data_IF_156937959382
#
_entry.id   IF_156937959382
#
_cell.length_a   1.000
_cell.length_b   1.000
_cell.length_c   1.000
_cell.angle_alpha   90.00
_cell.angle_beta   90.00
_cell.angle_gamma   90.00
#
_symmetry.space_group_name_H-M   'P 1'
#
loop_
_entity.id
_entity.type
_entity.pdbx_description
1 polymer ?
#
# COMPACT_ATOMS: atom_id res chain seq x y z
N UNK A 1 -0.78 9.05 24.10
CA UNK A 1 -1.16 7.90 22.55
C UNK A 1 -0.73 8.32 21.44
N UNK A 2 -2.01 9.53 21.28
CA UNK A 2 -1.91 10.39 19.93
C UNK A 2 -0.62 10.63 19.48
N UNK A 3 0.43 11.23 20.20
CA UNK A 3 2.02 11.66 19.54
C UNK A 3 2.46 10.50 19.25
N UNK A 4 2.43 8.85 20.02
CA UNK A 4 3.16 8.34 19.61
C UNK A 4 2.32 6.95 17.83
N UNK A 5 1.13 7.66 18.01
CA UNK A 5 0.32 6.96 16.40
C UNK A 5 1.06 8.04 15.60
N UNK A 6 0.78 9.52 16.01
CA UNK A 6 1.40 10.51 14.95
C UNK A 6 2.84 10.22 14.45
N UNK A 7 3.68 10.03 15.21
CA UNK A 7 5.33 9.38 15.19
C UNK A 7 5.25 8.42 14.49
N UNK A 8 4.39 7.47 14.60
CA UNK A 8 4.24 6.27 14.02
C UNK A 8 4.06 6.29 12.54
N UNK A 9 3.09 7.23 12.06
CA UNK A 9 2.62 6.85 11.16
C UNK A 9 3.32 8.01 10.04
N UNK A 10 3.91 8.96 11.04
CA UNK A 10 5.13 9.81 9.96
C UNK A 10 6.41 9.23 9.88
N UNK A 11 6.86 8.43 10.33
CA UNK A 11 7.95 7.12 9.63
C UNK A 11 7.60 6.36 8.76
N UNK A 12 6.36 6.01 8.35
CA UNK A 12 5.68 5.33 7.74
C UNK A 12 5.13 5.98 6.82
N UNK A 13 5.39 7.55 6.37
CA UNK A 13 4.85 8.74 5.49
C UNK A 13 6.03 8.70 4.63
N UNK A 14 7.62 8.49 5.32
CA UNK A 14 8.73 8.84 4.95
C UNK A 14 9.36 7.58 4.10
N UNK A 15 8.66 6.72 4.63
CA UNK A 15 9.44 5.71 3.90
C UNK A 15 8.31 5.08 2.55
N UNK A 16 6.96 5.93 2.58
CA UNK A 16 6.23 5.67 1.89
C UNK A 16 6.68 6.74 0.48
N UNK A 17 7.06 7.86 1.10
CA UNK A 17 7.90 8.53 -0.30
C UNK A 17 9.01 8.40 -0.29
N UNK A 18 9.78 7.29 -0.11
CA UNK A 18 10.93 6.58 -0.85
C UNK A 18 10.46 5.82 -1.88
N UNK A 19 9.37 4.89 -1.34
CA UNK A 19 9.10 3.88 -2.24
C UNK A 19 7.95 4.91 -3.83
N UNK A 20 7.36 5.81 -3.02
CA UNK A 20 6.94 6.65 -4.14
C UNK A 20 8.09 6.73 -5.55
N UNK A 21 8.87 7.32 -4.67
CA UNK A 21 10.33 7.79 -5.92
C UNK A 21 10.87 6.51 -6.71
N UNK A 22 11.06 5.48 -5.32
CA UNK A 22 11.29 4.49 -6.17
C UNK A 22 11.28 3.85 -7.65
N UNK A 23 9.17 3.55 -7.03
CA UNK A 23 8.40 2.73 -8.29
C UNK A 23 8.36 4.25 -9.32
N UNK A 24 8.53 5.68 -9.08
CA UNK A 24 8.49 6.73 -10.84
C UNK A 24 9.62 6.43 -11.13
N UNK A 25 10.85 6.06 -10.67
CA UNK A 25 11.98 5.87 -11.40
C UNK A 25 12.17 4.52 -11.90
N UNK A 26 11.54 3.39 -11.38
CA UNK A 26 11.40 2.22 -12.00
C UNK A 26 10.73 2.69 -13.08
N UNK A 27 9.52 3.10 -13.07
CA UNK A 27 8.08 3.05 -14.11
C UNK A 27 8.93 4.23 -15.07
N UNK A 28 10.06 5.23 -15.40
CA UNK A 28 10.65 6.06 -15.94
C UNK A 28 11.60 5.45 -16.81
N UNK A 29 12.55 4.44 -16.28
CA UNK A 29 13.23 3.48 -16.49
C UNK A 29 12.74 2.81 -17.80
N UNK A 30 11.55 2.06 -17.10
CA UNK A 30 11.08 0.95 -17.97
C UNK A 30 10.32 1.69 -19.02
N UNK A 31 9.66 2.60 -19.36
CA UNK A 31 9.08 3.80 -20.50
C UNK A 31 10.53 3.86 -21.62
N UNK A 32 11.41 4.02 -21.18
CA UNK A 32 12.78 4.52 -21.79
C UNK A 32 13.03 3.32 -22.87
N UNK A 33 12.72 1.76 -22.40
CA UNK A 33 13.12 0.59 -22.73
C UNK A 33 12.12 0.52 -24.59
N UNK A 34 12.44 -0.50 -25.30
CA UNK A 34 11.81 -0.74 -26.23
C UNK A 34 10.87 -1.34 -25.82
N UNK A 35 9.48 -1.06 -26.22
CA UNK A 35 7.81 -1.78 -25.88
C UNK A 35 8.51 -3.04 -26.28
N UNK A 36 8.68 -3.89 -26.73
CA UNK A 36 9.24 -5.45 -27.49
C UNK A 36 10.05 -6.22 -26.57
N UNK A 37 11.25 -5.17 -25.50
CA UNK A 37 11.82 -5.65 -25.09
C UNK A 37 11.32 -7.14 -23.92
N UNK A 38 11.84 -8.34 -23.75
CA UNK A 38 10.93 -9.67 -22.83
C UNK A 38 11.01 -8.72 -21.50
N UNK A 39 12.53 -8.05 -21.26
CA UNK A 39 12.52 -7.95 -19.88
C UNK A 39 11.31 -6.37 -19.36
N UNK A 40 11.18 -5.88 -20.43
CA UNK A 40 10.28 -4.55 -19.92
C UNK A 40 8.66 -5.18 -19.90
N UNK A 41 8.39 -5.76 -20.41
CA UNK A 41 6.95 -6.71 -20.20
C UNK A 41 6.90 -7.39 -19.18
N UNK A 42 7.99 -8.63 -18.48
CA UNK A 42 7.87 -8.85 -17.97
C UNK A 42 7.72 -7.94 -16.22
N UNK A 43 8.59 -7.09 -16.87
CA UNK A 43 8.63 -5.89 -15.14
C UNK A 43 7.31 -5.32 -14.79
N UNK A 44 7.28 -4.94 -16.63
CA UNK A 44 5.25 -4.47 -16.23
C UNK A 44 4.62 -5.44 -16.07
N UNK A 45 4.28 -6.49 -15.95
CA UNK A 45 3.71 -7.37 -15.62
C UNK A 45 3.60 -7.48 -14.37
N UNK A 46 4.70 -7.87 -13.40
CA UNK A 46 5.20 -7.58 -11.68
C UNK A 46 4.86 -6.55 -11.33
N UNK A 47 5.06 -5.36 -11.75
CA UNK A 47 4.46 -3.98 -11.54
C UNK A 47 2.86 -3.95 -11.58
N UNK A 48 2.49 -4.38 -12.40
CA UNK A 48 0.67 -4.24 -12.74
C UNK A 48 0.30 -5.50 -10.89
N UNK A 49 0.49 -6.56 -11.14
CA UNK A 49 0.30 -7.35 -10.15
C UNK A 49 -0.08 -7.26 -8.80
N UNK A 50 1.36 -5.71 -8.52
CA UNK A 50 1.14 -5.00 -7.42
C UNK A 50 0.20 -4.01 -7.11
N UNK A 51 0.27 -2.93 -8.28
CA UNK A 51 -0.76 -1.77 -8.50
C UNK A 51 -1.55 -1.72 -9.61
N UNK A 52 -2.62 -1.05 -9.80
CA UNK A 52 -3.47 -1.70 -10.29
C UNK A 52 -3.27 -1.25 -12.13
N UNK A 53 -2.44 0.40 -12.22
CA UNK A 53 -1.92 0.59 -13.97
C UNK A 53 -0.84 1.45 -13.09
N UNK A 54 -0.20 1.46 -14.86
CA UNK A 54 1.30 2.15 -15.08
C UNK A 54 0.72 3.61 -14.58
N UNK A 55 -0.14 4.71 -15.24
CA UNK A 55 -0.44 5.75 -15.03
C UNK A 55 -0.42 5.94 -13.29
N UNK A 56 -1.16 5.18 -12.91
CA UNK A 56 -1.31 5.23 -11.30
C UNK A 56 -0.12 5.02 -10.70
N UNK A 57 0.71 4.18 -11.11
CA UNK A 57 2.29 4.41 -11.00
C UNK A 57 2.99 5.56 -10.72
N UNK A 58 2.94 6.75 -12.04
CA UNK A 58 3.58 7.73 -12.27
C UNK A 58 2.75 8.67 -11.21
N UNK A 59 1.29 8.63 -10.83
CA UNK A 59 0.79 9.24 -9.90
C UNK A 59 0.87 8.81 -8.69
N UNK A 60 1.82 7.80 -8.26
CA UNK A 60 1.65 7.11 -6.91
C UNK A 60 2.32 8.40 -5.81
N UNK A 61 1.18 8.64 -4.82
CA UNK A 61 0.90 9.33 -3.81
C UNK A 61 1.74 8.93 -2.38
N UNK A 62 1.92 9.25 -1.65
CA UNK A 62 2.24 8.92 -0.33
C UNK A 62 0.15 8.45 0.02
N UNK A 63 -0.30 9.52 0.05
CA UNK A 63 -1.77 9.32 0.34
C UNK A 63 -2.40 7.79 -0.46
N UNK A 64 -1.74 7.13 -1.52
CA UNK A 64 -2.14 5.74 -2.03
C UNK A 64 -1.94 4.93 -1.30
N UNK A 65 -0.41 5.24 -0.15
CA UNK A 65 -0.14 3.70 0.61
C UNK A 65 -1.03 3.85 1.81
N UNK A 66 -1.38 5.31 2.12
CA UNK A 66 -2.06 5.38 3.54
C UNK A 66 -3.50 5.24 3.56
N UNK A 67 -3.88 5.20 1.95
CA UNK A 67 -5.52 4.87 1.68
C UNK A 67 -5.42 3.20 2.12
N UNK A 68 -4.04 2.60 1.71
CA UNK A 68 -4.31 0.90 1.42
C UNK A 68 -3.70 0.12 3.27
N UNK A 69 -3.72 1.41 4.41
CA UNK A 69 -3.41 0.58 5.63
C UNK A 69 -4.38 -0.03 6.18
N UNK A 70 -4.08 -0.90 6.84
CA UNK A 70 -5.17 -1.93 7.39
C UNK A 70 -6.28 -1.51 8.53
N UNK A 71 -5.66 -0.10 9.24
CA UNK A 71 -6.52 0.62 9.73
C UNK A 71 -7.45 1.60 8.93
N UNK A 72 -7.15 1.59 7.90
CA UNK A 72 -8.13 2.61 6.89
C UNK A 72 -8.93 1.45 5.94
N UNK A 73 -8.21 0.34 5.40
CA UNK A 73 -9.05 -1.07 5.03
C UNK A 73 -10.38 -1.18 5.44
N UNK A 74 -9.67 -1.44 6.88
CA UNK A 74 -10.77 -1.56 8.36
C UNK A 74 -12.05 -0.79 8.36
N UNK A 75 -11.68 0.17 8.19
CA UNK A 75 -13.09 1.43 8.77
C UNK A 75 -13.60 1.71 7.18
N UNK A 76 -13.07 1.43 5.73
CA UNK A 76 -13.60 0.95 4.17
C UNK A 76 -14.27 -0.03 4.51
N UNK A 77 -13.64 -1.36 4.72
CA UNK A 77 -14.99 -2.71 4.88
C UNK A 77 -16.16 -2.24 6.16
N UNK A 78 -16.13 -1.51 6.64
CA UNK A 78 -17.12 -1.34 7.58
C UNK A 78 -16.82 -1.95 8.91
N UNK A 79 -15.75 -2.63 9.34
CA UNK A 79 -15.85 -3.50 10.37
C UNK A 79 -15.65 -2.46 12.04
N UNK A 80 -15.08 -0.86 11.83
CA UNK A 80 -15.31 -0.30 12.79
C UNK A 80 -15.19 1.22 12.28
N UNK A 81 -16.13 1.61 12.20
CA UNK A 81 -16.84 3.13 12.64
C UNK A 81 -15.47 4.49 12.72
N UNK A 82 -14.89 4.34 13.57
CA UNK A 82 -13.72 5.23 14.11
C UNK A 82 -12.38 4.80 13.71
N UNK A 83 -11.58 5.54 13.03
CA UNK A 83 -10.22 5.32 13.18
C UNK A 83 -9.71 4.78 14.23
N UNK A 84 -9.88 5.34 15.56
CA UNK A 84 -9.22 5.20 16.66
C UNK A 84 -9.63 3.91 16.86
N UNK A 85 -10.90 3.42 16.64
CA UNK A 85 -11.07 1.68 17.31
C UNK A 85 -10.11 0.57 16.24
N UNK A 86 -10.41 1.17 15.15
CA UNK A 86 -9.75 -0.16 14.02
C UNK A 86 -7.73 0.07 14.39
N UNK A 87 -7.32 1.30 15.03
CA UNK A 87 -6.14 1.19 15.62
C UNK A 87 -6.01 0.40 16.71
N UNK A 88 -7.00 0.42 17.80
CA UNK A 88 -7.08 -0.13 19.02
C UNK A 88 -7.24 -1.50 18.68
N UNK A 89 -8.35 -2.09 17.76
CA UNK A 89 -8.65 -3.26 17.74
C UNK A 89 -8.04 -4.19 16.50
N UNK A 90 -6.55 -3.76 16.28
CA UNK A 90 -5.56 -4.22 15.45
C UNK A 90 -5.55 -5.49 14.99
N UNK A 91 -6.32 -6.39 16.55
CA UNK A 91 -5.49 -8.17 15.64
C UNK A 91 -6.51 -8.62 14.97
N UNK A 92 -6.15 -8.32 13.60
CA UNK A 92 -7.31 -8.72 12.29
C UNK A 92 -6.10 -9.82 11.75
N UNK A 93 -7.54 -10.83 10.76
CA UNK A 93 -6.82 -11.69 11.01
C UNK A 93 -6.34 -11.41 9.33
N UNK A 94 -5.26 -11.49 8.42
CA UNK A 94 -5.48 -11.06 6.85
C UNK A 94 -4.83 -12.81 5.95
N UNK A 95 -5.58 -13.03 5.72
CA UNK A 95 -5.89 -14.77 4.89
C UNK A 95 -4.96 -15.13 6.04
N UNK A 96 -3.98 -16.06 6.18
CA UNK A 96 -3.08 -17.11 7.18
C UNK A 96 -2.48 -16.35 8.48
N UNK A 97 -2.19 -15.01 8.34
CA UNK A 97 -1.26 -14.23 9.38
C UNK A 97 -2.27 -13.50 10.31
N UNK A 98 -2.30 -13.37 11.36
CA UNK A 98 -2.74 -12.64 12.12
C UNK A 98 -1.84 -11.00 11.75
N UNK A 99 -2.32 -9.69 11.51
CA UNK A 99 -1.83 -8.63 11.70
C UNK A 99 -1.99 -8.05 13.21
N UNK A 100 -1.12 -7.20 13.45
CA UNK A 100 -1.06 -6.52 14.77
C UNK A 100 -0.96 -5.22 14.65
N UNK A 101 -0.33 -4.66 13.61
CA UNK A 101 0.52 -3.37 12.97
C UNK A 101 -0.94 -2.39 11.79
N UNK A 102 -1.31 -1.52 12.63
CA UNK A 102 -2.10 -0.62 11.98
C UNK A 102 -1.78 -0.31 10.52
N UNK A 103 -0.58 0.24 10.49
CA UNK A 103 0.38 0.71 9.34
C UNK A 103 0.78 -0.62 8.58
N UNK A 104 -0.12 -1.96 8.54
CA UNK A 104 0.43 -2.96 7.21
C UNK A 104 -0.07 -2.30 6.43
N UNK A 105 0.10 -2.78 5.32
CA UNK A 105 0.15 -2.39 3.66
C UNK A 105 -1.18 -3.61 3.06
N UNK A 106 -2.61 -3.31 3.35
CA UNK A 106 -3.15 -4.38 2.28
C UNK A 106 -3.01 -4.51 1.09
N UNK A 107 -2.60 -5.35 0.36
CA UNK A 107 -2.65 -5.37 -1.08
C UNK A 107 -4.22 -5.72 -1.72
N UNK A 108 -4.80 -5.55 -2.95
CA UNK A 108 -6.27 -6.31 -3.23
C UNK A 108 -6.59 -7.31 -3.33
N UNK A 109 -5.72 -7.86 -3.89
CA UNK A 109 -5.54 -9.71 -3.43
C UNK A 109 -5.89 -10.37 -2.15
N UNK A 110 -5.44 -9.35 -1.04
CA UNK A 110 -5.55 -9.52 0.25
C UNK A 110 -6.88 -9.06 1.15
N UNK A 111 -7.27 -7.92 0.30
CA UNK A 111 -8.24 -7.12 0.93
C UNK A 111 -9.29 -8.30 1.15
N UNK A 112 -9.95 -9.06 0.40
CA UNK A 112 -11.04 -10.16 0.62
C UNK A 112 -10.66 -11.25 1.35
N UNK A 113 -9.38 -11.40 2.23
CA UNK A 113 -9.04 -12.23 2.83
C UNK A 113 -8.87 -11.41 4.92
N UNK A 114 -9.20 -10.40 4.84
CA UNK A 114 -9.45 -9.24 5.84
C UNK A 114 -10.82 -9.71 6.79
N UNK A 115 -10.19 -10.48 7.99
CA UNK A 115 -11.49 -11.02 8.84
C UNK A 115 -11.13 -10.68 10.31
#
# INVERSE_FOLDING_TARGET
MITFLRQFFNNRREKYSGLCHMVQKLVNILKQMDPKDPFRIDMIDKLLEKLQSIMLCERLTISSFCKRRLSIVFLRLKFAEHLKEAVTYIEIRVGPKTATDPAFVVTRNMEDFVT
#
